data_IF_742147009000
#
_entry.id   IF_742147009000
#
_cell.length_a   1.000
_cell.length_b   1.000
_cell.length_c   1.000
_cell.angle_alpha   90.00
_cell.angle_beta   90.00
_cell.angle_gamma   90.00
#
_symmetry.space_group_name_H-M   'P 1'
#
loop_
_entity.id
_entity.type
_entity.pdbx_description
1 polymer ?
#
# COMPACT_ATOMS: atom_id res chain seq x y z
N UNK A 1 -23.59 48.06 -16.63
CA UNK A 1 -23.09 47.33 -15.19
C UNK A 1 -23.62 46.04 -15.14
N UNK A 2 -23.87 44.55 -15.46
CA UNK A 2 -24.72 43.10 -16.04
C UNK A 2 -23.56 42.32 -15.90
N UNK A 3 -22.28 42.45 -16.83
CA UNK A 3 -22.11 41.40 -17.29
C UNK A 3 -20.80 41.08 -16.32
N UNK A 4 -20.57 41.84 -15.06
CA UNK A 4 -19.49 41.48 -14.03
C UNK A 4 -19.99 40.69 -12.89
N UNK A 5 -21.21 40.74 -12.43
CA UNK A 5 -21.80 39.91 -11.18
C UNK A 5 -21.98 38.52 -12.12
N UNK A 6 -21.92 37.47 -13.17
CA UNK A 6 -22.11 36.94 -13.56
C UNK A 6 -20.71 35.86 -13.18
N UNK A 7 -19.28 36.53 -13.68
CA UNK A 7 -17.72 36.01 -13.49
C UNK A 7 -17.78 36.25 -12.21
N UNK A 8 -18.04 37.35 -11.07
CA UNK A 8 -18.12 36.86 -9.76
C UNK A 8 -18.72 35.95 -9.51
N UNK A 9 -20.19 35.36 -9.75
CA UNK A 9 -20.95 33.87 -9.41
C UNK A 9 -19.76 32.85 -9.70
N UNK A 10 -19.08 32.94 -10.60
CA UNK A 10 -18.63 31.45 -11.52
C UNK A 10 -17.38 31.06 -10.92
N UNK A 11 -16.44 32.15 -10.39
CA UNK A 11 -15.22 31.76 -9.56
C UNK A 11 -15.49 31.72 -8.06
N UNK A 12 -16.25 31.88 -7.27
CA UNK A 12 -16.95 31.41 -6.24
C UNK A 12 -17.25 29.58 -6.07
N UNK A 13 -17.69 29.00 -7.14
CA UNK A 13 -18.20 27.99 -7.19
C UNK A 13 -17.32 26.83 -7.42
N UNK A 14 -15.77 26.98 -7.94
CA UNK A 14 -14.29 26.95 -8.15
C UNK A 14 -14.00 26.32 -7.01
N UNK A 15 -13.85 27.57 -6.11
CA UNK A 15 -13.38 27.60 -4.91
C UNK A 15 -13.77 26.80 -3.62
N UNK A 16 -15.26 26.94 -3.87
CA UNK A 16 -16.05 26.20 -2.69
C UNK A 16 -15.70 24.03 -3.33
N UNK A 17 -15.37 23.92 -4.61
CA UNK A 17 -14.76 22.51 -4.67
C UNK A 17 -13.95 22.06 -3.71
N UNK A 18 -12.83 23.41 -3.76
CA UNK A 18 -11.44 22.84 -3.27
C UNK A 18 -11.38 22.50 -1.76
N UNK A 19 -12.39 22.93 -1.40
CA UNK A 19 -12.34 22.88 0.58
C UNK A 19 -13.03 21.35 0.96
N UNK A 20 -14.09 21.00 -0.44
CA UNK A 20 -14.63 19.91 -0.06
C UNK A 20 -13.62 18.29 -0.27
N UNK A 21 -12.59 18.45 -0.93
CA UNK A 21 -12.02 17.21 -1.36
C UNK A 21 -11.05 16.97 -0.07
N UNK A 22 -11.62 16.85 1.00
CA UNK A 22 -11.10 16.03 2.31
C UNK A 22 -10.83 14.70 1.62
N UNK A 23 -10.03 14.19 0.54
CA UNK A 23 -9.88 12.72 0.24
C UNK A 23 -9.36 12.39 1.45
N UNK A 24 -9.74 11.35 2.69
CA UNK A 24 -8.24 10.75 3.57
C UNK A 24 -7.14 10.54 2.70
N UNK A 25 -6.08 10.85 3.31
CA UNK A 25 -4.81 10.66 2.40
C UNK A 25 -4.55 9.25 3.06
N UNK A 26 -4.72 8.40 2.54
CA UNK A 26 -4.40 7.10 2.31
C UNK A 26 -3.56 7.33 1.13
N UNK A 27 -2.40 7.04 1.92
CA UNK A 27 -1.35 7.57 0.90
C UNK A 27 -1.24 6.53 -0.30
N UNK A 28 -1.01 6.93 -1.64
CA UNK A 28 -0.91 5.88 -2.80
C UNK A 28 -0.12 5.16 -2.54
N UNK A 29 -0.79 4.06 -3.19
CA UNK A 29 -0.01 2.85 -3.03
C UNK A 29 1.86 2.90 -2.87
N UNK A 30 2.39 3.79 -3.41
CA UNK A 30 3.57 4.02 -4.32
C UNK A 30 4.07 4.48 -2.73
N UNK A 31 3.07 5.58 -2.12
CA UNK A 31 3.47 6.27 -0.68
C UNK A 31 3.66 4.61 0.41
N UNK A 32 3.09 4.23 0.49
CA UNK A 32 2.62 3.13 1.58
C UNK A 32 4.18 2.37 0.96
N UNK A 33 3.88 2.00 -0.13
CA UNK A 33 5.57 0.89 -0.88
C UNK A 33 6.54 1.48 -0.25
N UNK A 34 6.80 2.76 -0.48
CA UNK A 34 8.16 3.35 0.21
C UNK A 34 8.74 3.83 1.46
N UNK A 35 7.47 3.47 2.00
CA UNK A 35 7.46 3.64 3.44
C UNK A 35 7.59 2.25 4.24
N UNK A 36 7.27 1.21 3.41
CA UNK A 36 7.43 -0.06 3.26
C UNK A 36 8.96 -0.67 2.90
N UNK A 37 9.53 0.12 1.91
CA UNK A 37 11.06 -0.34 1.70
C UNK A 37 12.14 0.15 2.82
N UNK A 38 11.37 1.59 3.50
CA UNK A 38 12.18 2.37 4.31
C UNK A 38 11.79 1.20 5.97
N UNK A 39 11.11 0.79 6.06
CA UNK A 39 10.37 0.27 7.49
C UNK A 39 10.93 -1.49 7.47
N UNK A 40 11.16 -1.86 6.68
CA UNK A 40 12.01 -3.80 6.58
C UNK A 40 13.29 -3.32 5.80
N UNK A 41 13.74 -1.98 5.32
CA UNK A 41 15.21 -2.23 4.68
C UNK A 41 15.20 -2.44 3.67
N UNK A 42 14.15 -2.81 2.51
CA UNK A 42 14.56 -3.74 1.38
C UNK A 42 15.25 -2.70 0.68
N UNK A 43 15.96 -3.51 -0.59
CA UNK A 43 16.86 -3.51 -1.55
C UNK A 43 16.97 -4.00 -2.62
N UNK A 44 16.66 -3.33 -3.83
CA UNK A 44 16.43 -3.74 -4.67
C UNK A 44 17.05 -3.51 -5.49
N UNK A 45 18.10 -4.84 -6.87
CA UNK A 45 18.95 -4.85 -7.28
C UNK A 45 18.64 -3.59 -8.68
N UNK A 46 17.77 -3.70 -9.14
CA UNK A 46 17.39 -2.78 -10.60
C UNK A 46 16.35 -2.37 -10.16
N UNK A 47 15.16 -1.36 -11.27
CA UNK A 47 13.92 -0.72 -11.34
C UNK A 47 13.21 -1.93 -11.66
N UNK A 48 13.05 -2.89 -12.74
CA UNK A 48 12.99 -3.73 -13.27
C UNK A 48 12.09 -4.86 -12.06
N UNK A 49 13.34 -4.80 -10.87
CA UNK A 49 12.86 -5.61 -9.69
C UNK A 49 11.92 -5.21 -9.13
N UNK A 50 12.22 -3.48 -8.69
CA UNK A 50 11.38 -3.02 -7.94
C UNK A 50 9.76 -2.82 -8.56
N UNK A 51 9.58 -2.30 -9.48
CA UNK A 51 8.54 -2.42 -10.54
C UNK A 51 7.72 -4.01 -10.37
N UNK A 52 8.34 -4.98 -10.20
CA UNK A 52 7.77 -6.38 -10.08
C UNK A 52 7.11 -6.29 -8.64
N UNK A 53 7.93 -5.95 -7.73
CA UNK A 53 7.69 -5.98 -6.55
C UNK A 53 6.90 -4.65 -5.72
N UNK A 54 6.72 -3.87 -6.41
CA UNK A 54 5.81 -3.06 -6.19
C UNK A 54 4.47 -3.46 -6.73
N UNK A 55 4.37 -4.04 -7.64
CA UNK A 55 2.68 -4.78 -8.47
C UNK A 55 2.57 -5.88 -7.25
N UNK A 56 3.49 -7.01 -6.93
CA UNK A 56 3.26 -7.52 -5.74
C UNK A 56 2.76 -7.06 -4.56
N UNK A 57 2.93 -5.91 -3.89
CA UNK A 57 3.01 -5.57 -3.12
C UNK A 57 1.63 -4.79 -3.12
N UNK A 58 1.13 -4.02 -4.64
CA UNK A 58 -0.35 -3.78 -4.35
C UNK A 58 -1.23 -4.77 -4.33
N UNK A 59 -1.22 -5.81 -4.94
CA UNK A 59 -2.18 -7.23 -5.11
C UNK A 59 -2.41 -7.67 -3.71
N UNK A 60 -1.27 -7.68 -2.47
CA UNK A 60 -1.20 -8.10 -1.45
C UNK A 60 -1.72 -7.13 -0.40
N UNK A 61 -1.62 -5.69 -0.73
CA UNK A 61 -2.73 -4.43 0.19
C UNK A 61 -3.68 -4.82 -0.52
N UNK A 62 -4.61 -5.28 -1.20
CA UNK A 62 -6.20 -4.91 -1.98
C UNK A 62 -6.65 -6.55 -1.11
N UNK A 63 -5.69 -7.58 -1.42
CA UNK A 63 -6.32 -8.42 -0.49
C UNK A 63 -6.22 -8.58 1.03
N UNK A 64 -5.18 -7.86 1.74
CA UNK A 64 -5.60 -7.62 2.66
C UNK A 64 -6.54 -6.57 3.53
N UNK A 65 -6.80 -5.85 2.18
CA UNK A 65 -7.87 -4.38 2.92
C UNK A 65 -9.09 -5.26 2.31
N UNK A 66 -9.39 -6.73 1.56
CA UNK A 66 -10.53 -7.80 1.69
C UNK A 66 -10.72 -8.52 2.95
N UNK A 67 -9.14 -8.97 3.17
CA UNK A 67 -9.58 -9.86 4.87
C UNK A 67 -9.94 -8.75 6.05
N UNK A 68 -9.53 -7.82 6.11
CA UNK A 68 -9.77 -6.77 7.53
C UNK A 68 -11.13 -7.09 7.23
N UNK A 69 -12.23 -6.49 6.21
CA UNK A 69 -13.68 -6.36 5.87
C UNK A 69 -14.71 -7.77 6.25
N UNK A 70 -13.83 -8.73 6.11
CA UNK A 70 -14.14 -10.13 5.89
C UNK A 70 -13.90 -10.64 7.56
N UNK A 71 -13.15 -10.42 8.53
CA UNK A 71 -12.74 -10.43 9.63
C UNK A 71 -12.24 -9.73 10.14
N UNK A 72 -13.39 -8.65 11.15
CA UNK A 72 -13.35 -7.85 11.74
C UNK A 72 -12.74 -7.88 13.31
N UNK A 73 -12.78 -9.00 13.60
CA UNK A 73 -12.26 -9.33 14.74
C UNK A 73 -10.81 -9.59 14.73
N UNK A 74 -9.53 -9.70 13.62
CA UNK A 74 -8.66 -9.97 13.37
C UNK A 74 -7.79 -8.43 12.21
N UNK A 75 -6.66 -7.66 12.80
CA UNK A 75 -6.30 -6.75 11.67
C UNK A 75 -5.28 -7.43 11.14
N UNK A 76 -5.61 -7.72 9.48
CA UNK A 76 -4.50 -7.72 8.39
C UNK A 76 -3.20 -6.22 8.13
N UNK A 77 -2.00 -6.34 8.81
CA UNK A 77 -1.45 -4.96 8.26
C UNK A 77 -0.02 -5.48 7.50
N UNK A 78 0.66 -4.60 6.82
CA UNK A 78 1.76 -4.28 5.87
C UNK A 78 2.71 -5.38 6.88
N UNK A 79 3.64 -6.55 6.02
CA UNK A 79 4.55 -7.47 6.93
C UNK A 79 5.76 -7.60 6.18
N UNK A 80 6.85 -7.93 6.17
CA UNK A 80 8.21 -7.83 5.83
C UNK A 80 7.63 -8.93 4.24
N UNK A 81 6.65 -9.36 4.48
CA UNK A 81 6.73 -10.42 3.14
C UNK A 81 5.49 -10.13 2.17
N UNK A 82 5.14 -8.91 2.66
CA UNK A 82 4.02 -7.74 1.58
C UNK A 82 4.62 -7.59 0.24
N UNK A 83 6.10 -8.33 -0.10
CA UNK A 83 6.37 -8.05 -1.31
C UNK A 83 6.52 -9.20 -2.03
N UNK A 84 5.94 -10.77 -1.73
CA UNK A 84 6.20 -11.75 -2.35
C UNK A 84 5.28 -12.54 -2.42
N UNK A 85 5.09 -13.30 -3.33
CA UNK A 85 4.24 -14.28 -3.84
C UNK A 85 4.36 -15.46 -2.75
N UNK A 86 2.78 -16.28 -3.11
CA UNK A 86 2.52 -16.83 -1.89
C UNK A 86 3.58 -18.32 -2.23
N UNK A 87 3.74 -18.40 -3.35
CA UNK A 87 4.92 -19.49 -3.97
C UNK A 87 6.83 -19.07 -3.61
N UNK A 88 6.45 -17.74 -3.88
CA UNK A 88 7.92 -16.88 -3.11
C UNK A 88 8.20 -17.31 -1.74
N UNK A 89 7.07 -17.11 -0.77
CA UNK A 89 7.13 -17.23 0.85
C UNK A 89 7.01 -18.58 0.78
N UNK A 90 6.35 -19.32 0.75
CA UNK A 90 6.66 -21.08 0.87
C UNK A 90 7.54 -21.25 0.38
N UNK A 91 8.56 -20.60 -0.69
CA UNK A 91 10.42 -21.33 -1.05
C UNK A 91 10.58 -21.17 0.59
N UNK A 92 10.63 -19.89 0.63
CA UNK A 92 11.42 -18.71 1.89
C UNK A 92 11.47 -19.53 3.43
N UNK A 93 9.65 -19.93 3.11
CA UNK A 93 9.38 -20.56 5.00
C UNK A 93 10.06 -21.99 4.96
N UNK A 94 9.73 -22.77 3.56
CA UNK A 94 10.39 -24.26 4.02
C UNK A 94 11.72 -24.46 3.91
N UNK A 95 12.53 -23.29 3.60
CA UNK A 95 14.49 -23.14 3.89
C UNK A 95 14.31 -22.61 5.40
N UNK A 96 13.53 -21.75 6.28
CA UNK A 96 13.86 -21.10 7.91
C UNK A 96 13.14 -22.98 8.48
N UNK A 97 12.39 -23.73 8.02
CA UNK A 97 11.48 -24.45 8.90
C UNK A 97 12.91 -25.65 8.84
N UNK A 98 14.06 -25.73 7.12
CA UNK A 98 14.91 -26.49 7.50
C UNK A 98 16.24 -26.72 8.17
N UNK A 99 16.29 -24.83 8.34
CA UNK A 99 17.41 -24.63 8.61
C UNK A 99 17.73 -24.98 10.55
N UNK A 100 16.21 -24.78 11.16
CA UNK A 100 16.53 -25.63 12.33
C UNK A 100 15.81 -26.71 13.03
N UNK A 101 16.91 -28.12 12.52
CA UNK A 101 17.31 -29.04 13.23
C UNK A 101 17.78 -28.60 14.57
N UNK A 102 16.75 -27.71 15.86
CA UNK A 102 17.50 -27.62 16.96
C UNK A 102 16.68 -28.49 17.45
N UNK A 103 16.86 -29.77 17.61
CA UNK A 103 16.67 -30.66 19.21
C UNK A 103 16.44 -30.28 20.26
N UNK A 104 15.18 -29.58 20.29
CA UNK A 104 14.42 -29.50 22.01
C UNK A 104 14.48 -31.02 22.68
N UNK A 105 15.60 -31.39 23.41
CA UNK A 105 15.12 -32.23 24.46
C UNK A 105 14.12 -31.50 25.30
#
# INVERSE_FOLDING_TARGET
MSQFFHLALFVVVTVAYCDAIKIPLIGTDAALFDKFEKSFNKKFNNPSERGKRMGIFKKNLAEMKVLNLLHPETEFGITEFSDMTAEEFQSVSNFIGKSEKFTII
#
